data_IF_413181518726
#
_entry.id   IF_413181518726
#
_cell.length_a   1.000
_cell.length_b   1.000
_cell.length_c   1.000
_cell.angle_alpha   90.00
_cell.angle_beta   90.00
_cell.angle_gamma   90.00
#
_symmetry.space_group_name_H-M   'P 1'
#
loop_
_entity.id
_entity.type
_entity.pdbx_description
1 polymer ?
#
# COMPACT_ATOMS: atom_id res chain seq x y z
N UNK A 1 -12.58 7.44 -2.04
CA UNK A 1 -11.52 6.84 -2.69
C UNK A 1 -10.20 5.81 -1.69
N UNK A 2 -10.45 6.34 -0.40
CA UNK A 2 -9.45 5.09 0.37
C UNK A 2 -10.25 3.95 0.33
N UNK A 3 -12.00 4.00 0.83
CA UNK A 3 -12.54 2.87 0.54
C UNK A 3 -12.27 2.58 -0.78
N UNK A 4 -11.81 2.68 -2.14
CA UNK A 4 -11.48 1.67 -3.04
C UNK A 4 -10.00 1.32 -3.48
N UNK A 5 -9.38 2.30 -2.62
CA UNK A 5 -7.73 1.87 -2.21
C UNK A 5 -7.60 0.89 -1.04
N UNK A 6 -9.05 0.50 -0.22
CA UNK A 6 -8.68 -0.81 0.69
C UNK A 6 -9.10 -1.95 -0.25
N UNK A 7 -10.69 -1.74 -0.69
CA UNK A 7 -11.45 -2.89 -1.20
C UNK A 7 -10.11 -3.64 -2.98
N UNK A 8 -9.12 -2.43 -3.26
CA UNK A 8 -8.44 -3.05 -4.33
C UNK A 8 -7.22 -3.71 -3.15
N UNK A 9 -6.77 -3.42 -2.33
CA UNK A 9 -5.84 -4.37 -1.57
C UNK A 9 -6.50 -5.82 -0.79
N UNK A 10 -7.88 -5.61 -0.77
CA UNK A 10 -8.41 -6.70 0.12
C UNK A 10 -8.73 -7.75 -1.21
N UNK A 11 -8.98 -7.34 -2.51
CA UNK A 11 -8.79 -8.06 -3.33
C UNK A 11 -7.76 -8.79 -3.85
N UNK A 12 -6.53 -7.72 -3.86
CA UNK A 12 -4.88 -8.37 -3.96
C UNK A 12 -4.72 -9.36 -2.90
N UNK A 13 -4.83 -9.02 -1.66
CA UNK A 13 -5.03 -10.36 -0.86
C UNK A 13 -5.44 -11.33 -0.61
N UNK A 14 -6.85 -11.70 -1.24
CA UNK A 14 -7.39 -12.19 -1.87
C UNK A 14 -6.79 -13.81 -2.69
N UNK A 15 -6.43 -12.74 -3.68
CA UNK A 15 -5.73 -13.20 -4.86
C UNK A 15 -4.65 -13.85 -4.52
N UNK A 16 -4.08 -13.05 -3.89
CA UNK A 16 -2.78 -13.35 -2.84
C UNK A 16 -2.88 -14.97 -2.54
N UNK A 17 -3.95 -15.03 -1.53
CA UNK A 17 -4.32 -16.26 -0.81
C UNK A 17 -4.60 -17.61 -1.74
N UNK A 18 -5.40 -17.03 -2.63
CA UNK A 18 -5.77 -17.98 -3.48
C UNK A 18 -4.19 -18.47 -4.50
N UNK A 19 -3.81 -17.74 -4.87
CA UNK A 19 -2.24 -17.96 -5.70
C UNK A 19 -1.78 -18.79 -4.67
N UNK A 20 -1.26 -18.63 -3.24
CA UNK A 20 -0.48 -19.51 -2.27
C UNK A 20 -1.29 -20.73 -2.20
N UNK A 21 -2.42 -20.95 -1.86
CA UNK A 21 -3.24 -22.08 -2.17
C UNK A 21 -2.97 -22.61 -3.38
N UNK A 22 -3.01 -22.40 -4.30
CA UNK A 22 -2.73 -23.24 -5.70
C UNK A 22 -1.25 -23.82 -5.70
N UNK A 23 -0.20 -23.05 -5.20
CA UNK A 23 1.20 -23.04 -4.77
C UNK A 23 1.43 -24.45 -3.99
N UNK A 24 0.67 -24.21 -3.10
CA UNK A 24 1.07 -25.20 -2.15
C UNK A 24 0.16 -26.76 -2.27
N UNK A 25 -0.61 -27.17 -3.12
CA UNK A 25 -1.25 -27.17 -3.77
C UNK A 25 -0.05 -28.31 -4.72
N UNK A 26 0.21 -27.08 -5.57
CA UNK A 26 1.05 -28.05 -6.70
C UNK A 26 2.38 -28.51 -5.69
N UNK A 27 2.73 -28.08 -4.94
CA UNK A 27 4.08 -28.54 -3.80
C UNK A 27 3.85 -29.70 -3.49
N UNK A 28 2.92 -30.05 -3.03
CA UNK A 28 2.20 -31.37 -2.55
C UNK A 28 1.91 -32.49 -3.70
N UNK A 29 1.09 -32.09 -4.45
CA UNK A 29 0.95 -32.72 -5.92
C UNK A 29 2.79 -33.73 -7.07
N UNK A 30 3.97 -32.27 -6.46
CA UNK A 30 4.82 -32.37 -7.16
C UNK A 30 5.57 -33.45 -6.26
N UNK A 31 5.86 -33.20 -5.26
CA UNK A 31 6.31 -33.99 -3.69
C UNK A 31 5.95 -35.70 -4.16
N UNK A 32 4.66 -35.65 -4.34
CA UNK A 32 3.89 -37.12 -4.33
C UNK A 32 4.48 -37.25 -6.01
N UNK A 33 4.41 -36.96 -6.66
CA UNK A 33 5.04 -37.29 -7.75
C UNK A 33 6.88 -37.33 -7.94
N UNK A 34 7.09 -37.04 -7.20
CA UNK A 34 8.87 -37.28 -6.50
C UNK A 34 8.88 -38.51 -5.40
N UNK A 35 7.89 -38.92 -4.85
CA UNK A 35 8.25 -39.44 -3.59
C UNK A 35 8.94 -41.06 -3.84
N UNK A 36 9.09 -41.51 -5.23
CA UNK A 36 9.50 -42.78 -5.50
C UNK A 36 10.97 -42.80 -6.31
N UNK A 37 10.87 -41.13 -6.66
CA UNK A 37 12.22 -41.11 -6.74
C UNK A 37 13.28 -40.40 -6.16
N UNK A 38 12.74 -39.70 -4.90
CA UNK A 38 13.51 -38.93 -3.61
C UNK A 38 12.34 -39.36 -2.80
N UNK A 39 12.73 -40.37 -1.87
CA UNK A 39 11.51 -40.66 -0.74
C UNK A 39 11.46 -39.38 0.20
N UNK A 40 12.80 -38.84 0.43
CA UNK A 40 13.01 -37.70 1.32
C UNK A 40 12.21 -36.66 0.91
N UNK A 41 12.16 -36.31 -0.10
CA UNK A 41 11.70 -35.33 -0.86
C UNK A 41 9.91 -34.71 0.01
N UNK A 42 9.85 -34.14 0.91
CA UNK A 42 8.10 -33.37 1.38
C UNK A 42 8.09 -32.16 0.57
N UNK A 43 7.04 -31.69 0.43
CA UNK A 43 6.11 -30.63 0.07
C UNK A 43 6.99 -29.08 0.85
N UNK A 44 7.22 -29.59 2.16
CA UNK A 44 7.93 -28.41 2.82
C UNK A 44 9.19 -28.25 2.21
N UNK A 45 10.31 -29.39 2.00
CA UNK A 45 11.54 -29.40 1.75
C UNK A 45 11.91 -28.96 0.20
N UNK A 46 10.55 -28.95 -1.00
CA UNK A 46 10.44 -28.73 -1.90
C UNK A 46 10.01 -27.08 -2.08
N UNK A 47 9.48 -26.73 -0.95
CA UNK A 47 9.36 -25.28 -0.75
C UNK A 47 11.01 -24.44 -0.25
N UNK A 48 11.55 -25.64 0.28
CA UNK A 48 13.42 -24.91 1.30
C UNK A 48 13.85 -24.53 -0.03
N UNK A 49 13.62 -26.02 -1.11
CA UNK A 49 14.63 -26.07 -2.43
C UNK A 49 14.27 -24.81 -3.62
N UNK A 50 13.22 -24.90 -3.56
CA UNK A 50 12.88 -23.53 -4.56
C UNK A 50 13.31 -22.34 -3.84
N UNK A 51 13.11 -22.24 -2.29
CA UNK A 51 13.23 -21.06 -1.66
C UNK A 51 15.29 -20.55 -1.98
N UNK A 52 15.82 -22.06 -1.80
CA UNK A 52 17.64 -22.06 -1.92
C UNK A 52 18.09 -21.62 -3.31
N UNK A 53 17.16 -22.55 -3.99
CA UNK A 53 17.81 -21.73 -5.46
C UNK A 53 17.38 -19.97 -6.22
N UNK A 54 16.48 -19.82 -5.50
CA UNK A 54 16.03 -18.31 -5.21
C UNK A 54 17.17 -17.59 -4.36
N UNK A 55 17.42 -17.70 -3.60
CA UNK A 55 18.37 -17.35 -2.78
C UNK A 55 20.01 -17.46 -3.46
N UNK A 56 20.15 -17.71 -4.11
CA UNK A 56 21.57 -18.39 -4.61
C UNK A 56 21.53 -17.20 -6.08
N UNK A 57 20.22 -17.53 -6.52
CA UNK A 57 20.10 -16.89 -7.78
C UNK A 57 20.15 -18.00 -8.84
N UNK A 58 20.14 -19.30 -8.74
CA UNK A 58 19.96 -20.15 -9.99
C UNK A 58 18.96 -20.18 -10.54
N UNK A 59 18.02 -19.52 -10.65
CA UNK A 59 16.88 -19.73 -11.36
C UNK A 59 15.99 -21.48 -11.04
N UNK A 60 14.87 -21.42 -11.35
CA UNK A 60 14.64 -22.85 -11.67
C UNK A 60 15.85 -23.99 -12.87
N UNK A 61 15.81 -25.22 -12.19
CA UNK A 61 16.70 -25.97 -12.53
C UNK A 61 16.08 -26.91 -14.18
N UNK A 62 16.53 -26.58 -15.25
CA UNK A 62 16.37 -26.63 -16.57
C UNK A 62 16.51 -27.69 -17.40
N UNK A 63 17.22 -28.59 -16.74
CA UNK A 63 18.02 -30.12 -16.44
C UNK A 63 18.07 -31.04 -15.36
N UNK A 64 18.02 -32.28 -15.76
CA UNK A 64 18.04 -33.64 -14.49
C UNK A 64 19.76 -33.27 -13.71
N UNK A 65 20.82 -33.08 -14.63
CA UNK A 65 21.57 -32.74 -13.89
C UNK A 65 21.93 -31.74 -12.96
N UNK A 66 21.22 -30.33 -13.71
CA UNK A 66 21.14 -29.21 -12.95
C UNK A 66 20.60 -29.04 -11.76
N UNK A 67 19.28 -29.87 -11.82
CA UNK A 67 18.22 -30.11 -10.85
C UNK A 67 19.22 -31.24 -9.60
N UNK A 68 19.71 -31.79 -9.91
CA UNK A 68 20.35 -33.35 -9.17
C UNK A 68 22.04 -32.45 -8.27
N UNK A 69 22.31 -31.34 -9.33
CA UNK A 69 23.39 -31.02 -8.44
C UNK A 69 22.79 -30.10 -7.48
N UNK A 70 21.83 -28.95 -7.54
CA UNK A 70 21.07 -27.86 -6.58
C UNK A 70 20.99 -29.04 -5.80
N UNK A 71 19.96 -29.92 -6.07
CA UNK A 71 19.38 -30.66 -5.24
C UNK A 71 20.32 -31.11 -3.79
N UNK A 72 22.11 -31.55 -4.19
CA UNK A 72 22.86 -32.09 -3.41
C UNK A 72 23.49 -30.77 -2.75
N UNK A 73 23.73 -29.43 -3.32
CA UNK A 73 23.99 -28.21 -2.51
C UNK A 73 23.16 -28.03 -1.73
N UNK A 74 21.64 -27.99 -1.62
CA UNK A 74 20.65 -27.79 -0.67
C UNK A 74 20.56 -28.57 0.33
N UNK A 75 21.41 -29.90 0.07
CA UNK A 75 21.78 -30.98 1.45
C UNK A 75 21.05 -32.12 1.00
N UNK A 76 20.21 -32.60 0.03
CA UNK A 76 19.28 -33.34 -0.10
C UNK A 76 20.39 -35.11 -0.57
N UNK A 77 20.30 -36.16 0.25
CA UNK A 77 20.82 -37.40 -0.07
C UNK A 77 20.10 -37.71 -1.49
N UNK A 78 21.00 -37.79 -1.94
CA UNK A 78 20.39 -38.56 -3.57
C UNK A 78 20.54 -40.07 -3.37
N UNK A 79 19.69 -40.90 -3.85
CA UNK A 79 19.68 -42.28 -4.13
C UNK A 79 21.21 -42.34 -5.07
N UNK A 80 22.05 -43.53 -4.46
CA UNK A 80 22.84 -44.11 -5.20
C UNK A 80 22.65 -44.87 -6.32
N UNK A 81 22.86 -44.68 -7.45
CA UNK A 81 22.77 -45.48 -8.79
C UNK A 81 23.69 -45.70 -9.30
N UNK A 82 23.89 -46.94 -10.17
CA UNK A 82 24.95 -47.31 -11.05
C UNK A 82 24.98 -46.35 -12.20
N UNK A 83 25.92 -45.50 -12.90
CA UNK A 83 26.10 -45.17 -13.96
C UNK A 83 25.37 -45.92 -15.26
N UNK A 84 24.72 -45.54 -16.28
CA UNK A 84 23.71 -46.46 -16.59
C UNK A 84 23.36 -47.77 -16.52
N UNK A 85 23.00 -47.71 -15.25
CA UNK A 85 21.84 -48.54 -14.68
C UNK A 85 20.28 -48.22 -15.17
N UNK A 86 19.32 -49.24 -15.07
CA UNK A 86 17.93 -48.86 -15.37
C UNK A 86 17.29 -48.34 -14.23
N UNK A 87 18.01 -48.33 -13.01
CA UNK A 87 17.32 -47.73 -11.82
C UNK A 87 17.85 -45.75 -12.77
N UNK A 88 19.10 -45.50 -12.96
CA UNK A 88 19.46 -44.39 -13.21
C UNK A 88 18.61 -43.92 -14.59
N UNK A 89 18.32 -44.50 -15.35
CA UNK A 89 17.64 -44.04 -16.43
C UNK A 89 16.05 -43.42 -16.21
N UNK A 90 15.72 -44.71 -14.95
CA UNK A 90 14.44 -44.07 -14.61
C UNK A 90 14.19 -42.68 -13.48
N UNK A 91 15.46 -42.72 -13.07
CA UNK A 91 15.42 -41.18 -11.75
C UNK A 91 15.54 -40.12 -13.00
N UNK A 92 16.64 -40.49 -13.84
CA UNK A 92 16.63 -39.42 -15.06
C UNK A 92 15.39 -39.10 -16.00
N UNK A 93 14.48 -39.80 -16.64
CA UNK A 93 13.14 -39.75 -17.15
C UNK A 93 12.40 -39.29 -15.95
N UNK A 94 11.96 -39.65 -14.77
CA UNK A 94 10.87 -39.42 -13.88
C UNK A 94 11.42 -37.84 -13.37
N UNK A 95 12.60 -37.66 -13.10
CA UNK A 95 12.83 -36.06 -12.96
C UNK A 95 12.96 -34.96 -14.07
N UNK A 96 13.61 -35.67 -15.24
CA UNK A 96 12.62 -34.53 -16.37
C UNK A 96 11.18 -34.73 -16.68
N UNK A 97 10.66 -35.64 -16.13
CA UNK A 97 9.26 -34.83 -16.16
C UNK A 97 8.67 -33.49 -14.97
N UNK A 98 9.07 -34.07 -14.14
CA UNK A 98 8.72 -33.02 -12.95
C UNK A 98 9.33 -31.31 -13.08
N UNK A 99 10.32 -31.70 -14.35
CA UNK A 99 11.01 -30.33 -14.22
C UNK A 99 10.34 -29.02 -14.97
N UNK A 100 9.36 -29.01 -15.67
CA UNK A 100 8.34 -28.18 -16.24
C UNK A 100 7.60 -27.69 -15.06
N UNK A 101 6.62 -28.88 -13.85
CA UNK A 101 6.47 -28.67 -12.66
C UNK A 101 7.03 -27.81 -12.13
N UNK A 102 8.23 -28.09 -11.68
CA UNK A 102 9.12 -27.72 -10.90
C UNK A 102 9.21 -26.10 -11.08
N UNK A 103 9.80 -25.57 -12.85
CA UNK A 103 9.96 -24.10 -13.72
C UNK A 103 8.93 -23.70 -12.70
N UNK A 104 7.30 -24.33 -12.93
CA UNK A 104 6.15 -23.70 -13.02
C UNK A 104 6.15 -23.22 -11.28
N UNK A 105 6.31 -24.35 -10.18
CA UNK A 105 6.25 -23.76 -8.61
C UNK A 105 7.31 -22.65 -8.21
N UNK A 106 8.33 -22.69 -9.08
CA UNK A 106 9.68 -21.53 -8.80
C UNK A 106 8.87 -20.78 -9.36
N UNK A 107 8.53 -20.45 -10.44
CA UNK A 107 8.10 -19.02 -10.84
C UNK A 107 6.64 -18.83 -10.00
N UNK A 108 5.90 -19.20 -9.64
CA UNK A 108 4.62 -19.29 -8.73
C UNK A 108 5.03 -18.39 -7.48
N UNK A 109 5.73 -19.40 -6.96
CA UNK A 109 6.86 -18.55 -5.90
C UNK A 109 7.47 -17.10 -5.58
N UNK A 110 8.32 -17.04 -6.81
CA UNK A 110 8.85 -15.36 -7.00
C UNK A 110 7.59 -14.81 -7.06
N UNK A 111 6.71 -15.17 -8.01
CA UNK A 111 5.33 -14.11 -8.30
C UNK A 111 4.55 -13.69 -6.75
N UNK A 112 4.62 -14.93 -6.02
CA UNK A 112 3.88 -14.91 -4.60
C UNK A 112 4.80 -13.79 -4.18
N UNK A 113 6.21 -14.11 -3.98
CA UNK A 113 6.98 -13.63 -2.67
C UNK A 113 6.79 -12.05 -3.17
N UNK A 114 7.21 -11.67 -4.83
CA UNK A 114 7.09 -10.41 -5.21
C UNK A 114 5.70 -9.60 -4.96
N UNK A 115 4.60 -10.48 -5.17
CA UNK A 115 3.23 -10.07 -4.72
C UNK A 115 2.77 -9.81 -3.42
N UNK A 116 3.30 -10.45 -2.12
CA UNK A 116 3.39 -10.39 -0.97
C UNK A 116 4.08 -8.93 -1.17
N UNK A 117 5.49 -8.92 -1.48
CA UNK A 117 6.12 -7.28 -0.86
C UNK A 117 5.29 -6.40 -1.46
N UNK A 118 4.59 -6.72 -2.66
CA UNK A 118 3.90 -5.62 -3.06
C UNK A 118 2.26 -4.83 -2.36
N UNK A 119 2.02 -6.23 -1.85
CA UNK A 119 0.54 -6.02 -0.76
C UNK A 119 1.44 -5.40 0.07
N UNK A 120 2.07 -5.51 0.75
CA UNK A 120 2.88 -5.29 2.17
C UNK A 120 3.32 -3.56 1.85
N UNK A 121 4.31 -3.42 0.90
CA UNK A 121 4.30 -1.44 0.52
C UNK A 121 2.69 -0.97 0.81
N UNK A 122 2.08 -1.35 0.11
CA UNK A 122 1.05 -1.10 -0.46
C UNK A 122 0.24 -0.49 0.77
N UNK A 123 0.19 -1.36 1.13
CA UNK A 123 -0.64 -1.94 2.57
C UNK A 123 -0.13 -0.68 3.73
N UNK A 124 1.12 -0.63 3.94
CA UNK A 124 2.03 0.85 4.30
C UNK A 124 1.46 2.03 3.93
N UNK A 125 1.57 2.01 2.70
CA UNK A 125 1.13 3.55 2.15
C UNK A 125 -0.35 3.74 2.36
N UNK A 126 -1.18 2.71 2.05
CA UNK A 126 -2.36 3.34 2.66
C UNK A 126 -2.47 3.21 4.23
N UNK A 127 -2.57 3.24 4.98
CA UNK A 127 -2.26 3.17 6.12
C UNK A 127 -1.56 4.65 6.98
N UNK A 128 -0.23 5.12 5.75
CA UNK A 128 0.40 5.94 6.20
C UNK A 128 -0.76 7.08 5.62
N UNK A 129 -1.19 7.44 4.11
CA UNK A 129 -2.54 7.72 3.62
C UNK A 129 -3.63 7.77 4.28
N UNK A 130 -3.85 7.12 5.38
CA UNK A 130 -5.40 7.03 6.28
C UNK A 130 -4.63 8.26 7.57
N UNK A 131 -3.62 8.11 8.29
CA UNK A 131 -3.37 8.92 9.30
C UNK A 131 -3.30 10.26 8.36
N UNK A 132 -2.53 10.43 7.42
CA UNK A 132 -2.18 11.79 7.28
C UNK A 132 -3.59 13.09 6.83
N UNK A 133 -4.49 12.01 6.78
CA UNK A 133 -5.62 11.92 6.47
C UNK A 133 -6.78 12.41 7.54
N UNK A 134 -6.43 11.83 8.46
CA UNK A 134 -7.06 11.83 9.79
C UNK A 134 -6.17 13.24 10.51
N UNK A 135 -4.62 13.13 10.41
CA UNK A 135 -4.24 14.78 10.78
C UNK A 135 -4.80 15.71 10.26
N UNK A 136 -4.97 15.59 9.02
CA UNK A 136 -5.22 17.16 7.94
C UNK A 136 -6.75 17.29 8.60
N UNK A 137 -8.07 16.54 8.74
CA UNK A 137 -9.27 16.32 9.37
C UNK A 137 -9.05 16.90 10.40
N UNK A 138 -8.16 16.38 11.37
CA UNK A 138 -8.12 16.87 12.40
C UNK A 138 -7.51 18.62 12.62
N UNK A 139 -6.69 19.05 11.54
CA UNK A 139 -6.23 20.37 11.35
C UNK A 139 -7.21 21.14 10.89
N UNK A 140 -8.05 20.50 9.88
CA UNK A 140 -9.07 21.23 9.46
C UNK A 140 -10.62 21.53 10.33
N UNK A 141 -10.88 20.58 11.55
CA UNK A 141 -11.30 20.59 12.34
C UNK A 141 -10.68 21.92 13.27
N UNK A 142 -9.91 21.74 13.29
CA UNK A 142 -8.89 23.30 14.92
C UNK A 142 -9.43 24.60 13.89
N UNK A 143 -9.13 24.37 12.40
CA UNK A 143 -9.31 25.37 11.69
C UNK A 143 -10.90 26.33 11.64
N UNK A 144 -11.76 25.08 11.55
CA UNK A 144 -13.03 25.49 11.80
C UNK A 144 -13.45 26.02 13.34
N UNK A 145 -12.77 25.32 14.13
CA UNK A 145 -13.30 25.85 15.49
C UNK A 145 -12.57 27.37 15.53
N UNK A 146 -11.17 27.56 15.35
CA UNK A 146 -10.80 28.61 15.44
C UNK A 146 -11.39 29.74 14.38
N UNK A 147 -12.21 29.45 13.06
CA UNK A 147 -13.29 30.59 12.42
C UNK A 147 -14.26 30.57 13.15
N UNK A 148 -15.21 29.41 13.53
CA UNK A 148 -16.39 29.29 14.24
C UNK A 148 -15.93 30.69 15.55
N UNK A 149 -14.95 30.63 15.91
CA UNK A 149 -14.67 31.56 17.23
C UNK A 149 -14.71 32.61 17.34
N UNK A 150 -13.53 32.92 15.47
CA UNK A 150 -13.34 34.29 15.56
C UNK A 150 -14.86 35.26 14.71
N UNK A 151 -15.54 34.15 14.23
CA UNK A 151 -16.53 34.45 13.77
C UNK A 151 -17.76 35.01 14.83
N UNK A 152 -17.91 34.10 16.01
CA UNK A 152 -18.63 34.85 17.73
C UNK A 152 -17.98 36.20 17.93
N UNK A 153 -16.73 36.11 17.93
CA UNK A 153 -15.66 36.85 18.49
C UNK A 153 -16.39 38.20 17.72
N UNK A 154 -16.17 38.29 16.20
CA UNK A 154 -16.67 39.35 15.26
C UNK A 154 -18.11 40.17 15.89
N UNK A 155 -19.14 38.60 15.86
CA UNK A 155 -20.27 39.34 16.02
C UNK A 155 -20.82 39.75 17.89
N UNK A 156 -20.19 39.43 18.78
CA UNK A 156 -20.36 40.03 20.07
C UNK A 156 -19.58 41.57 20.09
N UNK A 157 -17.95 41.82 18.64
CA UNK A 157 -17.66 43.22 18.83
C UNK A 157 -18.56 44.02 18.27
N UNK A 158 -19.38 43.51 17.08
CA UNK A 158 -20.42 44.18 16.35
C UNK A 158 -21.57 44.52 17.48
N UNK A 159 -21.87 43.43 17.91
CA UNK A 159 -22.89 43.88 19.62
C UNK A 159 -22.46 45.05 20.22
N UNK A 160 -21.14 45.14 20.56
CA UNK A 160 -20.84 45.60 21.35
C UNK A 160 -20.45 47.16 20.71
N UNK A 161 -20.12 47.39 19.67
CA UNK A 161 -20.20 48.08 18.69
C UNK A 161 -21.44 48.97 18.51
N UNK A 162 -22.21 48.14 18.06
CA UNK A 162 -23.72 48.55 18.30
C UNK A 162 -24.63 48.78 19.50
N UNK A 163 -23.93 48.58 20.55
CA UNK A 163 -24.53 48.64 22.16
C UNK A 163 -23.61 50.18 22.17
N UNK A 164 -22.83 50.55 21.54
CA UNK A 164 -21.81 51.67 21.75
C UNK A 164 -22.41 52.76 21.25
N UNK A 165 -23.02 52.76 19.99
CA UNK A 165 -23.75 53.56 19.06
C UNK A 165 -24.92 54.34 19.71
N UNK A 166 -25.57 53.07 20.25
CA UNK A 166 -26.97 53.04 21.07
C UNK A 166 -26.69 54.16 22.20
N UNK A 167 -25.27 54.08 23.14
CA UNK A 167 -24.61 54.93 23.98
C UNK A 167 -24.31 56.58 23.37
N UNK A 168 -24.23 56.12 22.48
CA UNK A 168 -23.57 57.37 22.13
C UNK A 168 -24.89 58.00 21.70
N UNK A 169 -25.89 57.49 21.23
CA UNK A 169 -27.20 58.13 20.74
C UNK A 169 -27.85 58.83 21.50
N UNK A 170 -27.57 58.02 22.79
CA UNK A 170 -28.59 58.42 24.12
C UNK A 170 -27.38 59.69 24.83
N UNK A 171 -26.25 59.33 24.36
CA UNK A 171 -25.42 60.29 25.23
C UNK A 171 -24.86 62.11 24.21
N UNK A 172 -25.30 61.91 22.75
CA UNK A 172 -25.78 62.89 22.20
C UNK A 172 -25.42 64.21 22.20
N UNK A 173 -25.53 64.50 23.74
CA UNK A 173 -25.28 65.90 24.80
C UNK A 173 -23.64 66.29 24.95
N UNK A 174 -23.10 64.66 25.01
CA UNK A 174 -22.01 64.76 25.83
C UNK A 174 -20.55 64.23 24.97
N UNK A 175 -20.00 65.19 24.07
CA UNK A 175 -18.91 64.76 23.72
C UNK A 175 -18.20 64.10 23.18
N UNK A 176 -17.05 64.83 22.00
CA UNK A 176 -15.96 64.39 21.44
C UNK A 176 -15.25 63.44 21.79
N UNK A 177 -15.17 63.33 23.36
CA UNK A 177 -14.28 62.10 23.66
C UNK A 177 -14.90 60.84 23.68
N UNK A 178 -16.35 60.52 23.10
CA UNK A 178 -16.46 59.01 22.64
C UNK A 178 -16.29 58.89 21.16
N UNK A 179 -15.71 59.72 20.35
CA UNK A 179 -15.32 59.33 19.23
C UNK A 179 -14.12 58.72 19.22
N UNK A 180 -13.38 58.62 19.86
CA UNK A 180 -11.97 58.29 20.04
C UNK A 180 -12.30 57.05 20.28
N UNK A 181 -13.50 56.31 21.78
CA UNK A 181 -13.32 55.14 21.52
C UNK A 181 -14.62 54.38 20.58
N UNK A 182 -15.00 54.83 19.82
CA UNK A 182 -15.83 54.94 18.50
C UNK A 182 -14.62 54.46 17.45
N UNK A 183 -13.72 54.86 17.26
CA UNK A 183 -12.74 54.51 16.69
C UNK A 183 -11.66 53.48 16.69
N UNK A 184 -11.40 52.87 18.35
CA UNK A 184 -10.79 52.43 18.24
C UNK A 184 -11.61 51.08 18.49
N UNK A 185 -12.56 50.46 18.86
CA UNK A 185 -13.74 50.02 18.60
C UNK A 185 -14.05 49.33 16.79
N UNK A 186 -13.85 50.67 16.04
CA UNK A 186 -13.80 50.24 14.52
C UNK A 186 -12.34 49.57 14.27
N UNK A 187 -11.49 50.05 14.55
CA UNK A 187 -9.86 49.14 14.66
C UNK A 187 -10.19 47.76 15.03
N UNK A 188 -10.47 47.62 16.34
CA UNK A 188 -10.98 46.48 16.90
C UNK A 188 -11.89 45.45 15.91
N UNK A 189 -12.64 45.82 15.45
CA UNK A 189 -13.42 45.37 14.56
C UNK A 189 -12.93 44.95 13.15
N UNK A 190 -11.89 45.81 12.33
CA UNK A 190 -11.17 45.61 11.39
C UNK A 190 -9.94 44.51 11.24
N UNK A 191 -9.45 44.99 12.63
CA UNK A 191 -8.56 43.39 13.15
C UNK A 191 -8.96 42.17 13.39
N UNK A 192 -10.55 41.72 13.68
CA UNK A 192 -11.35 40.64 13.86
C UNK A 192 -11.27 40.38 12.37
N UNK A 193 -11.83 41.23 11.41
CA UNK A 193 -12.05 40.97 10.30
C UNK A 193 -11.01 40.01 9.58
N UNK A 194 -9.62 40.99 9.94
CA UNK A 194 -8.68 40.50 9.08
C UNK A 194 -8.09 39.07 9.89
N UNK A 195 -8.26 38.86 11.15
CA UNK A 195 -8.05 37.51 11.55
C UNK A 195 -9.27 36.01 11.02
N UNK A 196 -10.33 36.37 10.76
CA UNK A 196 -11.39 35.94 10.27
C UNK A 196 -10.77 35.32 8.93
N UNK A 197 -10.43 36.85 8.28
CA UNK A 197 -10.06 36.42 6.86
C UNK A 197 -9.38 35.42 6.39
N UNK A 198 -8.14 35.28 7.68
CA UNK A 198 -6.60 35.08 7.68
C UNK A 198 -7.18 33.10 8.43
N UNK A 199 -8.01 32.89 8.96
CA UNK A 199 -8.37 31.78 9.27
C UNK A 199 -8.99 30.60 8.23
N UNK A 200 -9.97 32.12 7.69
CA UNK A 200 -10.64 31.43 6.42
C UNK A 200 -9.44 30.99 4.76
N UNK A 201 -8.72 31.88 4.95
CA UNK A 201 -7.49 31.30 4.26
C UNK A 201 -6.70 30.25 4.70
N UNK A 202 -6.41 29.95 5.69
CA UNK A 202 -5.95 28.60 6.28
C UNK A 202 -6.80 27.08 6.28
N UNK A 203 -8.20 27.90 6.56
CA UNK A 203 -9.21 27.15 6.35
C UNK A 203 -8.89 26.01 4.71
N UNK A 204 -8.52 27.30 3.72
CA UNK A 204 -9.18 27.06 2.14
C UNK A 204 -7.63 25.97 1.72
N UNK A 205 -6.62 26.24 2.90
CA UNK A 205 -5.04 25.75 2.08
C UNK A 205 -5.34 24.31 2.92
N UNK A 206 -5.62 24.31 4.03
CA UNK A 206 -6.08 22.77 4.44
C UNK A 206 -6.98 21.50 3.81
N UNK A 207 -7.90 22.39 2.78
CA UNK A 207 -9.01 21.77 2.59
C UNK A 207 -8.38 20.83 0.93
N UNK A 208 -7.30 22.51 0.05
CA UNK A 208 -6.30 21.94 -1.03
C UNK A 208 -5.93 20.78 -0.75
N UNK A 209 -5.00 20.94 0.55
CA UNK A 209 -4.13 19.50 0.84
C UNK A 209 -4.89 18.28 1.02
N UNK A 210 -5.82 18.10 1.82
CA UNK A 210 -6.70 17.01 1.38
C UNK A 210 -7.15 16.80 -0.20
N UNK A 211 -7.32 17.65 -0.88
CA UNK A 211 -7.74 17.60 -2.12
C UNK A 211 -6.30 16.43 -3.13
N UNK A 212 -5.40 16.94 -2.99
CA UNK A 212 -4.16 16.61 -3.28
C UNK A 212 -3.79 15.51 -2.49
N UNK A 213 -3.96 15.15 -1.08
CA UNK A 213 -3.67 13.72 -0.52
C UNK A 213 -4.73 12.85 -1.40
N UNK A 214 -5.83 13.16 -1.94
CA UNK A 214 -6.53 12.03 -2.39
C UNK A 214 -6.43 11.80 -3.64
N UNK A 215 -5.65 12.82 -4.28
CA UNK A 215 -5.47 12.40 -5.85
C UNK A 215 -3.94 11.71 -6.27
N UNK A 216 -3.38 11.22 -4.67
CA UNK A 216 -2.05 11.02 -4.89
C UNK A 216 -2.41 9.52 -4.24
N UNK A 217 -3.67 9.04 -3.75
CA UNK A 217 -3.77 8.07 -3.51
C UNK A 217 -4.79 6.86 -4.81
N UNK A 218 -5.17 8.02 -5.56
CA UNK A 218 -5.79 7.31 -7.14
C UNK A 218 -4.83 7.15 -7.67
N UNK A 219 -4.11 8.26 -8.08
CA UNK A 219 -2.51 8.16 -9.08
C UNK A 219 -2.07 6.81 -8.72
N UNK A 220 -1.73 6.44 -7.26
CA UNK A 220 -0.78 5.21 -6.71
C UNK A 220 -1.77 4.01 -6.92
N UNK A 221 -2.77 3.84 -6.95
CA UNK A 221 -3.91 2.96 -7.23
C UNK A 221 -3.79 2.57 -8.68
N UNK A 222 -3.80 3.76 -9.25
CA UNK A 222 -4.10 3.28 -10.69
C UNK A 222 -2.75 2.65 -11.20
N UNK A 223 -1.09 3.30 -10.30
CA UNK A 223 -0.02 2.70 -10.81
C UNK A 223 0.21 1.33 -10.63
N UNK A 224 -0.44 0.95 -9.40
CA UNK A 224 -0.70 -0.42 -9.12
C UNK A 224 -1.16 -1.50 -9.95
N UNK A 225 -2.37 -1.28 -10.46
CA UNK A 225 -2.80 -1.74 -11.37
C UNK A 225 -2.37 -1.81 -13.22
N UNK A 226 -1.64 -0.56 -13.30
CA UNK A 226 -1.33 -0.84 -14.67
C UNK A 226 0.49 -1.68 -14.57
N UNK A 227 0.88 -1.56 -13.11
CA UNK A 227 1.90 -2.34 -13.05
C UNK A 227 1.44 -3.97 -12.82
N UNK A 228 0.53 -4.20 -11.97
CA UNK A 228 0.07 -5.45 -12.75
C UNK A 228 -0.43 -6.02 -14.10
N UNK A 229 -0.98 -5.50 -14.67
CA UNK A 229 -1.28 -5.53 -16.31
C UNK A 229 0.24 -6.01 -17.24
N UNK A 230 1.57 -5.00 -16.59
CA UNK A 230 2.35 -4.75 -17.96
C UNK A 230 3.20 -5.92 -16.59
N UNK A 231 2.80 -6.35 -16.02
CA UNK A 231 3.86 -7.63 -14.98
C UNK A 231 2.80 -8.88 -16.10
N UNK A 232 2.00 -8.72 -16.38
CA UNK A 232 1.51 -10.25 -16.81
C UNK A 232 1.08 -10.20 -18.07
N UNK A 233 1.69 -9.05 -18.81
CA UNK A 233 1.75 -9.29 -20.22
C UNK A 233 2.89 -9.15 -20.68
N UNK A 234 4.56 -9.20 -19.72
CA UNK A 234 5.58 -9.76 -19.78
C UNK A 234 5.76 -10.78 -19.39
N UNK A 235 4.82 -11.66 -18.49
CA UNK A 235 4.91 -12.85 -18.30
C UNK A 235 4.66 -13.90 -19.31
N UNK A 236 3.36 -12.92 -19.98
CA UNK A 236 2.93 -14.30 -21.09
C UNK A 236 3.90 -13.85 -21.82
N UNK A 237 4.57 -12.72 -22.60
CA UNK A 237 5.05 -12.73 -23.34
C UNK A 237 6.58 -13.88 -23.45
N UNK A 238 7.08 -13.57 -21.89
CA UNK A 238 7.88 -14.71 -21.68
C UNK A 238 7.90 -16.51 -21.92
N UNK A 239 6.62 -16.41 -21.58
CA UNK A 239 6.37 -18.01 -21.54
C UNK A 239 5.54 -17.83 -22.99
N UNK A 240 5.48 -16.91 -24.28
CA UNK A 240 5.67 -17.64 -25.37
C UNK A 240 6.73 -17.73 -26.27
N UNK A 241 7.70 -17.28 -25.17
CA UNK A 241 9.10 -17.67 -26.20
C UNK A 241 9.98 -18.77 -25.76
N UNK A 242 9.48 -19.29 -24.73
CA UNK A 242 10.00 -20.84 -24.28
C UNK A 242 9.11 -21.43 -24.88
#
# INVERSE_FOLDING_TARGET
QLEAGQAQLDTAKEQLNAAKASYQSGLAGCAQGMSTLLPSMTADGLDGFLAFLSSKGYGAPQTTTAFLQNMTEYGVSLPTVSANSVEAAYLEQGISQLLPVISQLYSARESITAGQSAYDANAAKLEENKKLLADSKEELAKAEQKLKNGQKQYEDGKKQLENGKEQLKSAKSMLAGSWATLSGKQTELTDGLSQISDAKSSLKDARSKLDDAKAAIAENAQKLADGEISYEDAKKEADEKL
#
